data_IF_201720854391
#
_entry.id   IF_201720854391
#
_cell.length_a   1.000
_cell.length_b   1.000
_cell.length_c   1.000
_cell.angle_alpha   90.00
_cell.angle_beta   90.00
_cell.angle_gamma   90.00
#
_symmetry.space_group_name_H-M   'P 1'
#
loop_
_entity.id
_entity.type
_entity.pdbx_description
1 polymer ?
#
# COMPACT_ATOMS: atom_id res chain seq x y z
N UNK A 1 15.26 17.38 25.92
CA UNK A 1 14.51 16.47 25.06
C UNK A 1 14.75 17.58 23.17
N UNK A 2 15.45 16.72 22.43
CA UNK A 2 15.47 17.42 21.13
C UNK A 2 14.72 16.55 20.11
N UNK A 3 13.44 17.49 19.49
CA UNK A 3 12.82 16.59 18.29
C UNK A 3 13.59 17.47 17.32
N UNK A 4 13.70 16.52 16.03
CA UNK A 4 13.43 16.56 14.88
C UNK A 4 12.44 16.79 13.70
N UNK A 5 12.38 17.46 13.14
CA UNK A 5 10.65 17.74 12.10
C UNK A 5 11.05 17.42 11.35
N UNK A 6 10.89 16.32 10.36
CA UNK A 6 10.97 16.54 8.67
C UNK A 6 9.90 16.70 7.86
N UNK A 7 9.74 17.04 7.13
CA UNK A 7 9.25 17.70 6.28
C UNK A 7 8.81 17.02 4.98
N UNK A 8 7.44 16.73 4.19
CA UNK A 8 7.79 15.95 3.04
C UNK A 8 8.47 16.11 1.92
N UNK A 9 8.98 17.37 1.82
CA UNK A 9 9.99 17.47 0.76
C UNK A 9 11.42 16.75 1.15
N UNK A 10 11.41 17.04 2.59
CA UNK A 10 12.97 16.48 3.22
C UNK A 10 12.39 14.65 3.41
N UNK A 11 11.62 14.50 3.38
CA UNK A 11 10.91 12.54 3.38
C UNK A 11 11.65 12.45 1.78
N UNK A 12 11.41 13.02 1.16
CA UNK A 12 11.00 12.48 -0.95
C UNK A 12 12.89 12.56 -0.98
N UNK A 13 13.71 13.56 -0.46
CA UNK A 13 14.93 13.80 -0.28
C UNK A 13 15.74 12.41 -0.26
N UNK A 14 15.39 12.47 0.93
CA UNK A 14 16.12 11.30 1.77
C UNK A 14 16.09 9.93 1.68
N UNK A 15 14.88 9.49 1.39
CA UNK A 15 14.06 8.29 1.48
C UNK A 15 13.95 7.56 0.04
N UNK A 16 14.86 7.16 -1.26
CA UNK A 16 14.08 6.18 -2.21
C UNK A 16 13.45 5.13 -2.02
N UNK A 17 12.54 4.90 -3.23
CA UNK A 17 11.22 3.88 -3.14
C UNK A 17 11.98 2.63 -2.90
N UNK A 18 13.50 2.39 -3.41
CA UNK A 18 14.11 1.21 -2.77
C UNK A 18 14.27 1.08 -1.54
N UNK A 19 14.89 2.02 -0.83
CA UNK A 19 15.15 2.17 0.67
C UNK A 19 14.11 1.64 1.41
N UNK A 20 12.72 2.00 1.09
CA UNK A 20 11.37 2.10 1.78
C UNK A 20 10.80 0.53 1.52
N UNK A 21 11.03 0.07 0.36
CA UNK A 21 10.56 -1.48 0.17
C UNK A 21 11.59 -2.35 1.03
N UNK A 22 12.51 -2.05 1.08
CA UNK A 22 13.09 -2.94 1.60
C UNK A 22 13.31 -2.93 3.43
N UNK A 23 12.94 -1.11 4.02
CA UNK A 23 12.51 -1.25 5.32
C UNK A 23 11.27 -1.97 5.54
N UNK A 24 9.76 -1.56 4.68
CA UNK A 24 8.89 -2.54 4.60
C UNK A 24 8.98 -3.85 4.82
N UNK A 25 9.95 -4.46 3.88
CA UNK A 25 9.98 -6.02 3.77
C UNK A 25 10.68 -6.69 5.00
N UNK A 26 11.68 -5.88 5.44
CA UNK A 26 12.27 -6.12 6.76
C UNK A 26 10.69 -5.98 7.82
N UNK A 27 10.32 -5.01 7.64
CA UNK A 27 8.91 -4.81 9.01
C UNK A 27 7.92 -6.12 8.87
N UNK A 28 7.62 -6.73 7.83
CA UNK A 28 6.95 -7.37 7.41
C UNK A 28 7.25 -9.03 8.61
N UNK A 29 8.77 -9.11 8.00
CA UNK A 29 9.41 -10.27 8.22
C UNK A 29 9.42 -10.11 9.85
N UNK A 30 9.44 -8.88 10.51
CA UNK A 30 9.64 -9.01 11.97
C UNK A 30 8.47 -9.38 12.56
N UNK A 31 7.15 -8.80 11.46
CA UNK A 31 6.03 -8.78 12.38
C UNK A 31 5.39 -10.35 12.24
N UNK A 32 6.13 -11.18 11.26
CA UNK A 32 5.85 -12.68 11.19
C UNK A 32 6.54 -13.23 12.39
N UNK A 33 7.61 -12.76 12.28
CA UNK A 33 8.45 -13.32 13.92
C UNK A 33 7.57 -12.94 15.29
N UNK A 34 6.48 -12.21 15.66
CA UNK A 34 6.26 -11.90 16.29
C UNK A 34 7.14 -10.16 17.33
N UNK A 35 7.65 -9.87 16.74
CA UNK A 35 8.73 -8.62 17.11
C UNK A 35 7.84 -7.41 16.98
N UNK A 36 6.35 -7.44 17.15
CA UNK A 36 5.42 -5.80 17.12
C UNK A 36 4.52 -6.22 17.69
N UNK A 37 4.40 -5.49 18.58
CA UNK A 37 3.33 -4.77 19.35
C UNK A 37 2.58 -3.99 18.64
N UNK A 38 1.50 -4.23 18.30
CA UNK A 38 0.73 -3.42 17.11
C UNK A 38 -0.49 -3.82 17.72
N UNK A 39 -1.36 -2.64 18.52
CA UNK A 39 -3.00 -2.87 18.26
C UNK A 39 -3.47 -2.20 17.33
N UNK A 40 -4.57 -2.71 16.99
CA UNK A 40 -5.94 -2.32 15.96
C UNK A 40 -6.04 -0.48 16.25
N UNK A 41 -5.68 -0.04 15.07
CA UNK A 41 -6.00 1.27 14.75
C UNK A 41 -6.84 1.96 15.84
N UNK A 42 -7.46 2.97 16.41
CA UNK A 42 -8.04 3.81 17.01
C UNK A 42 -9.16 4.96 15.78
N UNK A 43 -9.77 4.43 15.59
CA UNK A 43 -11.11 5.51 14.78
C UNK A 43 -11.99 6.10 15.50
N UNK A 44 -11.59 7.42 15.50
CA UNK A 44 -12.69 8.37 15.89
C UNK A 44 -13.39 9.13 14.96
N UNK A 45 -14.67 9.46 15.32
CA UNK A 45 -15.50 10.59 14.63
C UNK A 45 -16.07 9.59 13.27
N UNK A 46 -16.20 8.20 13.14
CA UNK A 46 -16.58 7.88 11.74
C UNK A 46 -15.49 7.53 10.89
N UNK A 47 -14.20 7.37 11.76
CA UNK A 47 -12.83 7.60 10.97
C UNK A 47 -12.19 8.56 9.97
N UNK A 48 -12.39 9.88 10.64
CA UNK A 48 -12.37 11.09 10.20
C UNK A 48 -10.91 11.61 11.08
N UNK A 49 -10.69 10.59 12.35
CA UNK A 49 -9.42 11.21 12.84
C UNK A 49 -8.48 9.48 12.91
N UNK A 50 -7.99 8.88 12.58
CA UNK A 50 -7.15 7.73 13.47
C UNK A 50 -5.72 7.96 14.20
N UNK A 51 -5.90 7.37 14.86
CA UNK A 51 -4.55 7.13 15.68
C UNK A 51 -4.18 5.64 15.98
N UNK A 52 -2.79 5.60 15.16
CA UNK A 52 -2.15 3.92 15.07
C UNK A 52 -0.82 4.06 15.90
N UNK A 53 -0.33 2.86 16.26
CA UNK A 53 0.72 2.76 16.90
C UNK A 53 1.28 1.23 16.95
N UNK A 54 2.76 0.99 16.81
CA UNK A 54 3.59 0.50 16.74
C UNK A 54 5.10 -0.01 17.48
N UNK A 55 4.95 -0.89 18.91
CA UNK A 55 6.12 -1.07 19.22
C UNK A 55 7.03 -2.10 18.72
N UNK A 56 8.37 -2.13 18.39
CA UNK A 56 8.88 -2.82 17.24
C UNK A 56 9.88 -3.47 19.17
N UNK A 57 10.15 -5.12 19.62
CA UNK A 57 10.76 -5.18 20.48
C UNK A 57 12.34 -5.18 20.32
N UNK A 58 12.46 -5.69 19.46
CA UNK A 58 13.98 -5.93 19.06
C UNK A 58 14.79 -4.76 18.80
N UNK A 59 14.58 -3.56 18.83
CA UNK A 59 14.92 -2.37 18.10
C UNK A 59 14.34 -1.45 19.86
N UNK A 60 13.42 -1.95 20.66
CA UNK A 60 13.21 -1.07 22.00
C UNK A 60 12.75 0.54 21.38
N UNK A 61 12.28 0.35 20.09
CA UNK A 61 11.28 1.57 19.81
C UNK A 61 10.27 1.42 19.13
N UNK A 62 9.18 2.97 19.32
CA UNK A 62 7.97 2.72 19.18
C UNK A 62 7.23 4.08 18.38
N UNK A 63 6.29 4.00 17.47
CA UNK A 63 5.75 4.53 16.68
C UNK A 63 4.14 4.89 16.86
N UNK A 64 3.96 6.27 16.95
CA UNK A 64 3.00 6.52 16.92
C UNK A 64 2.14 7.57 16.17
N UNK A 65 1.54 7.53 14.80
CA UNK A 65 0.77 8.59 13.85
C UNK A 65 -0.34 8.70 14.21
N UNK A 66 -0.86 10.28 14.61
CA UNK A 66 -2.14 10.71 14.69
C UNK A 66 -2.48 11.33 13.34
N UNK A 67 -3.59 11.31 12.57
CA UNK A 67 -3.89 11.64 11.15
C UNK A 67 -5.58 12.31 11.33
N UNK A 68 -5.91 13.06 9.93
CA UNK A 68 -7.26 13.63 9.33
C UNK A 68 -7.37 12.75 8.61
N UNK A 69 -8.42 12.60 8.07
CA UNK A 69 -9.18 12.12 6.70
C UNK A 69 -10.36 13.20 6.32
N UNK A 70 -9.69 13.40 5.23
CA UNK A 70 -10.90 14.91 4.69
C UNK A 70 -10.49 14.70 2.94
N UNK A 71 -11.39 14.08 2.51
CA UNK A 71 -11.29 13.62 0.91
C UNK A 71 -11.70 15.34 -0.12
N UNK A 72 -12.53 15.91 0.78
CA UNK A 72 -12.83 17.45 0.06
C UNK A 72 -12.04 18.32 0.15
N UNK A 73 -10.35 18.17 0.44
CA UNK A 73 -9.26 18.76 0.95
C UNK A 73 -8.08 18.31 -0.14
N UNK A 74 -7.04 19.41 -0.24
CA UNK A 74 -5.69 18.65 -0.75
C UNK A 74 -4.45 18.93 -0.24
N UNK A 75 -3.89 17.84 1.05
CA UNK A 75 -4.11 16.32 0.65
C UNK A 75 -4.98 16.51 1.67
N UNK A 76 -5.40 15.36 1.17
CA UNK A 76 -6.59 14.42 2.15
C UNK A 76 -6.31 13.86 3.71
N UNK A 77 -5.07 13.49 3.48
CA UNK A 77 -4.84 13.05 4.81
C UNK A 77 -3.53 14.17 5.53
N UNK A 78 -4.25 14.85 6.94
CA UNK A 78 -2.71 15.74 6.99
C UNK A 78 -2.82 14.79 8.69
N UNK A 79 -1.58 15.11 9.23
CA UNK A 79 -1.15 14.69 10.53
C UNK A 79 0.25 14.21 10.83
N UNK A 80 0.73 13.99 12.09
CA UNK A 80 1.71 13.05 12.37
C UNK A 80 2.51 12.03 12.64
N UNK A 81 3.54 11.69 12.32
CA UNK A 81 3.98 10.58 12.84
C UNK A 81 5.25 10.87 13.65
N UNK A 82 5.31 10.12 15.09
CA UNK A 82 6.12 10.26 15.79
C UNK A 82 7.06 9.02 16.17
N UNK A 83 8.62 8.89 16.24
CA UNK A 83 9.62 8.21 16.84
C UNK A 83 10.21 8.46 17.90
N UNK A 84 10.39 7.02 18.89
CA UNK A 84 11.42 7.32 19.83
C UNK A 84 11.42 6.25 19.96
N UNK A 85 13.02 6.11 20.44
CA UNK A 85 13.49 4.85 21.04
C UNK A 85 13.91 4.95 22.39
N UNK A 86 13.53 3.76 23.12
CA UNK A 86 14.02 3.64 24.81
C UNK A 86 15.35 4.21 25.24
N UNK A 87 16.74 3.59 24.49
CA UNK A 87 18.34 4.25 24.97
C UNK A 87 17.91 5.97 24.26
N UNK A 88 17.56 6.56 23.63
CA UNK A 88 17.42 7.83 23.49
C UNK A 88 16.64 8.70 23.97
N UNK A 89 17.35 10.21 23.98
CA UNK A 89 16.44 11.59 24.76
C UNK A 89 15.23 12.40 23.58
N UNK A 90 16.19 12.29 22.22
CA UNK A 90 15.63 12.64 20.98
C UNK A 90 14.64 11.82 20.55
N UNK A 91 13.96 13.10 19.66
CA UNK A 91 12.71 11.96 18.56
C UNK A 91 12.52 12.50 17.29
N UNK A 92 12.16 11.73 16.31
CA UNK A 92 11.86 12.24 15.15
C UNK A 92 10.32 12.56 15.15
N UNK A 93 9.38 14.13 14.45
CA UNK A 93 8.31 13.92 13.77
C UNK A 93 8.74 13.98 12.45
N UNK A 94 7.71 13.66 11.87
CA UNK A 94 7.92 13.24 10.41
C UNK A 94 6.22 13.79 9.43
N UNK A 95 5.67 13.93 8.51
CA UNK A 95 4.47 14.11 7.89
C UNK A 95 3.75 13.10 7.80
N UNK A 96 2.53 12.90 8.42
CA UNK A 96 1.81 11.57 8.23
C UNK A 96 1.65 11.17 6.37
N UNK A 97 1.13 12.52 6.03
CA UNK A 97 0.77 12.31 4.60
C UNK A 97 1.93 11.49 3.77
N UNK A 98 2.96 12.43 3.84
CA UNK A 98 4.25 11.87 3.09
C UNK A 98 4.67 10.55 3.72
N UNK A 99 4.44 10.03 4.88
CA UNK A 99 4.84 8.57 5.39
C UNK A 99 3.55 7.84 4.44
N UNK A 100 2.59 7.69 4.99
CA UNK A 100 1.33 7.20 4.03
C UNK A 100 1.66 6.98 2.66
N UNK A 101 1.94 7.66 2.01
CA UNK A 101 1.71 6.98 0.96
C UNK A 101 3.35 6.70 0.12
N UNK A 102 4.81 6.91 0.76
CA UNK A 102 5.85 6.49 0.46
C UNK A 102 5.53 5.06 0.94
N UNK A 103 5.20 4.68 2.47
CA UNK A 103 5.21 3.13 2.86
C UNK A 103 3.79 2.49 2.36
N UNK A 104 2.61 3.00 1.52
CA UNK A 104 1.70 2.68 0.94
C UNK A 104 2.38 1.80 0.04
N UNK A 105 2.85 2.29 -0.58
CA UNK A 105 4.06 2.08 -2.30
C UNK A 105 5.08 1.16 -1.90
N UNK A 106 5.43 1.67 -1.01
CA UNK A 106 6.81 0.19 -0.57
C UNK A 106 6.03 -1.07 -0.13
N UNK A 107 5.23 -1.15 0.47
CA UNK A 107 4.19 -2.49 0.96
C UNK A 107 4.04 -3.12 -0.30
N UNK A 108 2.90 -2.46 -1.74
CA UNK A 108 2.91 -2.64 -3.10
C UNK A 108 4.36 -3.05 -3.75
N UNK A 109 5.07 -2.39 -3.70
CA UNK A 109 6.56 -3.01 -3.98
C UNK A 109 7.02 -4.42 -3.61
N UNK A 110 7.06 -4.74 -1.91
CA UNK A 110 7.24 -5.82 -1.56
C UNK A 110 6.24 -6.77 -1.80
N UNK A 111 4.74 -6.78 -2.39
CA UNK A 111 4.13 -7.34 -2.92
C UNK A 111 4.19 -7.79 -4.25
N UNK A 112 4.64 -7.38 -5.00
CA UNK A 112 4.57 -7.15 -6.72
C UNK A 112 5.75 -7.77 -6.47
N UNK A 113 6.79 -7.03 -6.07
CA UNK A 113 8.09 -8.12 -5.66
C UNK A 113 8.29 -10.41 -5.88
N UNK A 114 6.97 -9.92 -4.78
CA UNK A 114 6.57 -11.56 -4.15
C UNK A 114 6.14 -12.48 -5.11
N UNK A 115 5.25 -11.57 -6.12
CA UNK A 115 3.79 -12.19 -6.30
C UNK A 115 3.69 -11.88 -8.17
N UNK A 116 4.43 -10.85 -8.47
CA UNK A 116 4.21 -10.70 -10.21
C UNK A 116 5.33 -11.56 -10.78
N UNK A 117 5.14 -11.78 -12.05
CA UNK A 117 6.08 -12.22 -13.06
C UNK A 117 6.99 -11.47 -13.09
N UNK A 118 8.16 -11.78 -13.55
CA UNK A 118 9.53 -11.06 -13.01
C UNK A 118 9.81 -10.72 -14.17
N UNK A 119 8.72 -10.82 -15.24
CA UNK A 119 8.87 -10.02 -16.66
C UNK A 119 7.68 -9.12 -16.75
N UNK A 120 6.86 -8.96 -15.89
CA UNK A 120 5.91 -8.05 -16.31
C UNK A 120 6.06 -6.75 -16.25
N UNK A 121 5.98 -6.08 -17.15
CA UNK A 121 5.95 -4.73 -17.54
C UNK A 121 4.97 -3.87 -17.75
N UNK A 122 3.61 -4.37 -17.80
CA UNK A 122 2.32 -3.64 -18.13
C UNK A 122 1.74 -3.30 -16.60
N UNK A 123 1.51 -2.14 -16.35
CA UNK A 123 0.92 -1.62 -15.21
C UNK A 123 -0.54 -1.52 -15.63
N UNK A 124 -1.56 -0.92 -15.06
CA UNK A 124 -2.39 0.07 -14.85
C UNK A 124 -2.89 -0.11 -13.57
N UNK A 125 -3.37 1.44 -13.21
CA UNK A 125 -3.31 2.32 -12.38
C UNK A 125 -4.95 2.71 -12.01
N UNK A 126 -5.57 2.54 -11.37
CA UNK A 126 -7.28 2.80 -11.57
C UNK A 126 -7.29 3.46 -10.18
N UNK A 127 -7.48 4.55 -10.08
CA UNK A 127 -7.72 5.84 -9.12
C UNK A 127 -6.28 6.95 -9.39
N UNK A 128 -6.27 8.23 -9.62
CA UNK A 128 -4.80 8.91 -9.60
C UNK A 128 -5.13 10.04 -8.42
N UNK A 129 -5.30 9.36 -7.22
CA UNK A 129 -5.43 10.31 -6.31
C UNK A 129 -3.93 10.29 -5.34
N UNK A 130 -4.33 10.79 -4.39
CA UNK A 130 -2.40 10.89 -3.76
C UNK A 130 -1.78 9.93 -3.79
N UNK A 131 -2.30 8.78 -3.14
CA UNK A 131 -1.47 7.46 -3.43
C UNK A 131 -1.17 7.09 -4.68
N UNK A 132 -1.49 6.81 -6.24
CA UNK A 132 -1.22 6.98 -7.45
C UNK A 132 0.41 6.58 -7.44
N UNK A 133 0.88 8.24 -7.00
CA UNK A 133 2.34 7.85 -7.67
C UNK A 133 3.51 7.06 -7.24
N UNK A 134 2.80 7.34 -5.59
CA UNK A 134 4.26 6.33 -4.87
C UNK A 134 4.08 4.65 -5.48
N UNK A 135 2.27 4.24 -5.72
CA UNK A 135 2.09 2.69 -6.31
C UNK A 135 2.86 2.67 -7.61
N UNK A 136 2.70 3.79 -8.54
CA UNK A 136 3.26 3.52 -9.83
C UNK A 136 4.82 3.35 -9.70
N UNK A 137 5.55 4.31 -8.71
CA UNK A 137 6.91 4.25 -8.30
C UNK A 137 7.58 3.00 -8.01
N UNK A 138 6.62 2.43 -6.76
CA UNK A 138 7.14 1.11 -6.21
C UNK A 138 7.02 0.06 -7.49
N UNK A 139 6.02 0.01 -7.97
CA UNK A 139 6.04 -1.39 -8.93
C UNK A 139 7.16 -0.83 -9.78
N UNK A 140 7.30 0.10 -10.33
CA UNK A 140 8.33 0.67 -11.46
C UNK A 140 10.06 0.36 -10.79
N UNK A 141 10.14 0.09 -9.33
CA UNK A 141 10.97 0.18 -8.84
C UNK A 141 11.41 -1.67 -8.60
N UNK A 142 10.61 -2.38 -9.24
CA UNK A 142 10.79 -3.51 -8.66
C UNK A 142 10.23 -4.36 -10.56
N UNK A 143 9.74 -4.05 -10.67
CA UNK A 143 9.34 -4.43 -11.92
C UNK A 143 9.44 -3.42 -12.89
N UNK A 144 10.54 -3.20 -14.29
CA UNK A 144 10.48 -1.98 -14.92
C UNK A 144 9.39 -2.13 -15.93
N UNK A 145 8.42 -0.85 -15.98
CA UNK A 145 7.73 -0.93 -16.95
C UNK A 145 8.11 -0.06 -18.23
N UNK A 146 6.81 -1.06 -19.44
CA UNK A 146 7.06 -0.54 -20.63
C UNK A 146 6.25 0.36 -20.55
N UNK A 147 4.55 -0.25 -19.87
CA UNK A 147 4.03 0.66 -20.25
C UNK A 147 2.68 1.03 -19.07
N UNK A 148 2.47 2.09 -19.10
CA UNK A 148 1.42 2.57 -17.86
C UNK A 148 0.34 3.31 -18.46
N UNK A 149 -1.02 2.45 -17.97
CA UNK A 149 -2.15 2.92 -18.23
C UNK A 149 -2.96 3.44 -16.90
N UNK A 150 -3.20 5.15 -16.86
CA UNK A 150 -3.77 5.41 -15.47
C UNK A 150 -5.03 5.52 -15.97
N UNK A 151 -5.99 5.31 -15.09
CA UNK A 151 -7.50 4.96 -15.23
C UNK A 151 -8.30 5.91 -14.00
N UNK A 152 -9.00 7.07 -14.23
CA UNK A 152 -9.46 7.49 -13.53
C UNK A 152 -10.92 8.28 -13.96
N UNK A 153 -12.12 8.22 -13.10
CA UNK A 153 -13.59 8.71 -13.89
C UNK A 153 -13.22 10.30 -13.68
N UNK A 154 -12.53 11.37 -13.75
CA UNK A 154 -11.84 12.30 -13.80
C UNK A 154 -10.74 12.69 -14.74
N UNK A 155 -10.70 12.64 -16.07
CA UNK A 155 -9.57 12.41 -17.00
C UNK A 155 -8.63 13.67 -16.76
N UNK A 156 -9.07 14.57 -16.26
CA UNK A 156 -7.82 15.76 -15.99
C UNK A 156 -6.98 15.03 -14.58
N UNK A 157 -7.34 14.51 -13.85
CA UNK A 157 -6.98 13.51 -12.54
C UNK A 157 -5.80 12.87 -13.48
N UNK A 158 -6.79 11.75 -14.29
CA UNK A 158 -5.47 10.64 -14.73
C UNK A 158 -4.43 11.40 -16.11
N UNK A 159 -4.43 12.42 -16.93
CA UNK A 159 -3.69 13.38 -17.33
C UNK A 159 -2.36 13.97 -16.30
N UNK A 160 -3.01 14.53 -15.57
CA UNK A 160 -1.98 15.15 -14.66
C UNK A 160 -0.98 14.40 -13.71
N UNK A 161 -1.83 13.04 -13.24
CA UNK A 161 -0.61 11.79 -12.88
C UNK A 161 0.24 11.36 -14.37
N UNK A 162 -0.49 11.17 -15.21
CA UNK A 162 0.40 11.49 -16.43
C UNK A 162 1.97 12.03 -16.12
N UNK A 163 1.48 13.20 -16.46
CA UNK A 163 2.42 14.37 -16.36
C UNK A 163 3.47 13.80 -15.24
N UNK A 164 3.07 14.54 -14.26
CA UNK A 164 3.53 13.97 -13.05
C UNK A 164 4.61 13.13 -13.38
N UNK A 165 4.14 11.85 -13.85
CA UNK A 165 5.34 10.36 -13.59
C UNK A 165 6.21 10.72 -15.16
N UNK A 166 5.54 10.70 -15.84
CA UNK A 166 6.45 11.09 -17.20
C UNK A 166 7.96 11.21 -17.30
N UNK A 167 8.41 12.53 -16.46
CA UNK A 167 10.02 12.46 -16.44
C UNK A 167 10.55 11.55 -15.27
N UNK A 168 9.71 11.02 -14.79
CA UNK A 168 10.66 9.55 -14.10
C UNK A 168 10.78 8.24 -14.66
N UNK A 169 9.37 7.87 -15.60
CA UNK A 169 9.60 6.77 -16.08
C UNK A 169 10.23 6.98 -17.70
N UNK A 170 11.00 7.35 -17.40
CA UNK A 170 11.64 6.92 -18.95
C UNK A 170 11.55 6.27 -19.65
N UNK A 171 10.96 5.58 -20.87
CA UNK A 171 11.09 4.78 -21.75
C UNK A 171 9.74 3.77 -21.69
N UNK A 172 8.64 4.23 -21.00
CA UNK A 172 7.70 3.70 -20.57
C UNK A 172 6.22 4.60 -21.39
N UNK A 173 5.83 3.62 -21.60
CA UNK A 173 4.57 4.49 -22.90
C UNK A 173 3.48 4.45 -21.56
N UNK A 174 2.79 5.88 -21.72
CA UNK A 174 2.04 6.15 -20.75
C UNK A 174 0.43 6.46 -21.64
N UNK A 175 -0.42 6.13 -21.27
CA UNK A 175 -1.71 6.21 -21.60
C UNK A 175 -2.80 6.35 -19.99
N UNK A 176 -3.93 7.54 -20.97
CA UNK A 176 -5.01 7.85 -19.92
C UNK A 176 -6.42 6.99 -20.19
N UNK A 177 -6.91 5.93 -19.82
CA UNK A 177 -8.14 5.74 -20.44
C UNK A 177 -9.03 6.11 -19.04
N UNK A 178 -10.64 6.15 -19.72
CA UNK A 178 -11.98 6.05 -18.50
C UNK A 178 -12.45 4.88 -18.57
N UNK A 179 -12.60 3.64 -19.37
CA UNK A 179 -12.73 2.67 -19.64
C UNK A 179 -11.90 1.55 -19.01
N UNK A 180 -12.54 1.23 -17.55
CA UNK A 180 -11.75 0.12 -16.51
C UNK A 180 -11.34 -0.83 -16.67
N UNK A 181 -12.40 -1.80 -17.95
CA UNK A 181 -12.73 -2.74 -17.97
C UNK A 181 -11.63 -3.05 -19.34
N UNK A 182 -11.74 -2.63 -20.36
CA UNK A 182 -10.75 -2.21 -21.02
C UNK A 182 -9.45 -1.94 -21.13
N UNK A 183 -9.10 -1.28 -19.71
CA UNK A 183 -7.83 -1.07 -19.18
C UNK A 183 -6.95 -2.10 -19.04
N UNK A 184 -7.88 -3.19 -17.97
CA UNK A 184 -7.38 -3.95 -17.44
C UNK A 184 -6.89 -5.90 -18.07
N UNK A 185 -7.73 -5.12 -18.95
CA UNK A 185 -7.59 -6.83 -20.29
C UNK A 185 -6.37 -6.90 -20.64
N UNK A 186 -5.32 -6.15 -20.85
CA UNK A 186 -3.90 -6.58 -21.18
C UNK A 186 -3.03 -6.18 -19.97
N UNK A 187 -3.14 -5.99 -18.88
CA UNK A 187 -2.16 -5.79 -17.73
C UNK A 187 -1.92 -7.13 -17.57
N UNK A 188 -1.13 -6.48 -16.52
CA UNK A 188 0.16 -7.83 -15.84
C UNK A 188 -0.05 -7.70 -14.56
N UNK A 189 0.54 -6.12 -14.34
CA UNK A 189 0.20 -6.04 -12.79
C UNK A 189 -1.52 -4.71 -12.54
N UNK A 190 -1.97 -4.68 -11.68
CA UNK A 190 -2.91 -3.34 -11.61
C UNK A 190 -2.92 -3.48 -10.37
N UNK A 191 -3.20 -1.86 -9.55
CA UNK A 191 -3.04 -1.22 -8.56
C UNK A 191 -4.55 -0.29 -8.89
N UNK A 192 -5.15 -1.37 -7.32
CA UNK A 192 -6.42 -0.12 -7.41
C UNK A 192 -6.07 0.66 -5.78
N UNK A 193 -7.00 1.95 -6.01
CA UNK A 193 -6.45 3.24 -5.10
C UNK A 193 -7.20 4.00 -5.39
N UNK A 194 -8.39 3.49 -5.15
CA UNK A 194 -9.91 4.50 -5.49
C UNK A 194 -10.47 4.76 -4.33
N UNK A 195 -11.97 5.36 -4.01
CA UNK A 195 -12.73 5.57 -2.85
C UNK A 195 -14.10 4.64 -3.12
N UNK A 196 -14.46 3.63 -3.72
CA UNK A 196 -15.08 2.76 -4.69
C UNK A 196 -15.77 2.03 -3.30
N UNK A 197 -17.18 2.28 -3.29
CA UNK A 197 -18.09 1.22 -2.64
C UNK A 197 -18.32 -0.18 -3.33
N UNK A 198 -18.07 -0.65 -4.57
CA UNK A 198 -18.15 -1.32 -5.74
C UNK A 198 -17.16 -1.70 -6.44
N UNK A 199 -17.28 -2.98 -6.50
CA UNK A 199 -15.87 -3.72 -7.84
C UNK A 199 -15.75 -2.69 -8.86
N UNK A 200 -14.56 -2.77 -9.62
CA UNK A 200 -14.35 -1.53 -10.36
C UNK A 200 -13.71 -2.35 -11.80
N UNK A 201 -13.63 -3.67 -12.27
CA UNK A 201 -14.35 -4.76 -13.07
C UNK A 201 -14.67 -6.15 -12.54
N UNK A 202 -15.40 -6.51 -13.54
CA UNK A 202 -15.44 -7.29 -13.79
C UNK A 202 -14.34 -9.06 -13.77
N UNK A 203 -14.30 -9.94 -12.92
CA UNK A 203 -13.20 -10.68 -12.99
C UNK A 203 -12.85 -10.72 -14.24
N UNK A 204 -13.57 -11.72 -15.45
CA UNK A 204 -13.42 -11.44 -16.71
C UNK A 204 -13.43 -10.69 -17.38
N UNK A 205 -12.65 -9.54 -16.88
CA UNK A 205 -11.92 -8.87 -17.96
C UNK A 205 -11.04 -8.46 -17.62
N UNK A 206 -10.43 -9.40 -16.55
CA UNK A 206 -8.70 -9.44 -16.34
C UNK A 206 -8.05 -10.73 -17.22
N UNK A 207 -7.15 -10.54 -17.45
CA UNK A 207 -6.11 -11.52 -18.22
C UNK A 207 -5.99 -12.67 -17.21
N UNK A 208 -5.74 -13.85 -17.83
CA UNK A 208 -5.57 -14.87 -17.06
C UNK A 208 -4.19 -15.35 -15.81
N UNK A 209 -3.45 -14.31 -16.17
CA UNK A 209 -2.36 -13.96 -15.19
C UNK A 209 -1.87 -12.56 -14.82
N UNK A 210 -2.34 -12.08 -13.96
CA UNK A 210 -2.32 -10.73 -13.89
C UNK A 210 -2.37 -11.31 -11.84
N UNK A 211 -1.49 -9.71 -11.31
CA UNK A 211 -1.33 -9.76 -9.99
C UNK A 211 -1.74 -8.55 -10.13
N UNK A 212 -2.70 -8.25 -8.76
CA UNK A 212 -3.76 -7.37 -8.21
C UNK A 212 -2.66 -6.78 -7.04
N UNK A 213 -3.17 -5.58 -6.62
CA UNK A 213 -2.68 -4.77 -5.57
C UNK A 213 -3.92 -3.64 -5.56
N UNK A 214 -4.36 -4.26 -3.81
CA UNK A 214 -5.82 -3.28 -3.78
C UNK A 214 -5.61 -2.71 -2.20
N UNK A 215 -5.73 -1.24 -2.56
CA UNK A 215 -4.92 -0.72 -1.19
C UNK A 215 -6.15 0.49 -0.98
N UNK A 216 -7.04 0.49 -1.78
CA UNK A 216 -8.23 2.22 -1.55
C UNK A 216 -9.03 1.77 -0.81
N UNK A 217 -9.79 0.28 -0.60
CA UNK A 217 -10.85 -0.19 0.70
C UNK A 217 -10.40 -0.43 1.44
N UNK A 218 -10.34 0.74 2.88
CA UNK A 218 -9.76 0.20 3.95
C UNK A 218 -10.96 0.90 4.92
N UNK A 219 -12.05 0.54 4.67
CA UNK A 219 -13.28 0.46 5.64
C UNK A 219 -14.14 -0.47 5.51
N UNK A 220 -15.01 -0.71 6.29
CA UNK A 220 -16.14 -1.85 5.72
C UNK A 220 -16.84 -1.85 4.57
N UNK A 221 -16.97 -0.72 4.46
CA UNK A 221 -18.56 0.34 3.37
C UNK A 221 -17.57 0.47 1.90
N UNK A 222 -15.98 -0.11 1.68
CA UNK A 222 -15.66 0.38 0.66
C UNK A 222 -15.25 -1.05 -0.13
N UNK A 223 -15.12 -1.13 -1.54
CA UNK A 223 -14.66 -2.19 -2.06
C UNK A 223 -14.44 -2.18 -3.68
N UNK A 224 -13.45 -2.82 -3.85
CA UNK A 224 -12.73 -2.20 -5.28
C UNK A 224 -12.75 -3.63 -5.98
N UNK A 225 -12.59 -4.46 -5.50
CA UNK A 225 -12.58 -5.75 -6.16
C UNK A 225 -13.90 -6.78 -6.13
N UNK A 226 -14.02 -7.32 -7.20
CA UNK A 226 -15.23 -8.62 -7.28
C UNK A 226 -14.39 -9.93 -6.12
N UNK A 227 -15.69 -11.13 -5.66
CA UNK A 227 -15.76 -12.16 -4.96
C UNK A 227 -15.35 -13.03 -6.02
N UNK A 228 -15.83 -13.13 -6.87
CA UNK A 228 -14.88 -14.15 -8.18
C UNK A 228 -13.41 -14.00 -8.19
N UNK A 229 -12.71 -12.75 -8.53
CA UNK A 229 -11.31 -12.32 -8.84
C UNK A 229 -10.52 -13.47 -7.74
N UNK A 230 -11.24 -12.78 -5.91
CA UNK A 230 -10.90 -13.12 -4.64
C UNK A 230 -10.84 -14.93 -4.81
N UNK A 231 -12.16 -15.43 -4.84
CA UNK A 231 -12.59 -16.95 -5.31
C UNK A 231 -11.35 -17.59 -5.60
N UNK A 232 -10.94 -16.91 -6.88
CA UNK A 232 -9.96 -17.58 -8.02
C UNK A 232 -8.64 -17.47 -8.07
N UNK A 233 -7.75 -16.42 -6.81
CA UNK A 233 -6.70 -15.70 -6.73
C UNK A 233 -6.08 -16.41 -5.60
N UNK A 234 -4.81 -16.30 -5.36
CA UNK A 234 -3.94 -16.72 -4.29
C UNK A 234 -3.81 -15.18 -3.14
N UNK A 235 -4.77 -15.13 -2.10
CA UNK A 235 -5.07 -13.88 -1.76
C UNK A 235 -3.99 -13.79 -0.75
N UNK A 236 -2.93 -12.63 -0.75
CA UNK A 236 -2.35 -12.49 0.06
C UNK A 236 -2.74 -10.85 0.92
N UNK A 237 -2.40 -10.99 2.06
CA UNK A 237 -3.27 -9.96 3.05
C UNK A 237 -1.20 -9.04 3.86
N UNK A 238 -2.16 -7.99 4.19
CA UNK A 238 -1.24 -7.38 4.83
C UNK A 238 -0.94 -7.95 6.52
N UNK A 239 -2.18 -8.01 7.08
CA UNK A 239 -2.40 -8.22 8.71
C UNK A 239 -3.94 -8.97 9.11
N UNK A 240 -3.88 -9.74 9.52
CA UNK A 240 -5.05 -10.80 9.46
C UNK A 240 -6.07 -10.13 10.53
N UNK A 241 -5.62 -8.92 11.70
CA UNK A 241 -6.83 -8.73 12.47
C UNK A 241 -7.30 -7.18 12.10
N UNK A 242 -6.36 -6.59 10.92
CA UNK A 242 -7.17 -5.41 10.32
C UNK A 242 -7.68 -5.71 8.93
N UNK A 243 -7.22 -6.62 8.50
CA UNK A 243 -7.93 -6.83 7.30
C UNK A 243 -9.87 -7.73 7.78
N UNK A 244 -9.67 -8.03 8.87
CA UNK A 244 -10.72 -8.91 9.18
C UNK A 244 -12.15 -7.51 10.00
N UNK A 245 -10.99 -6.49 10.50
CA UNK A 245 -11.86 -5.38 10.42
C UNK A 245 -12.25 -4.26 10.01
N UNK A 246 -11.27 -4.43 8.97
CA UNK A 246 -11.36 -3.10 8.09
C UNK A 246 -11.88 -3.31 6.54
N UNK A 247 -11.22 -4.15 5.96
CA UNK A 247 -11.27 -4.94 4.24
C UNK A 247 -12.95 -4.98 3.95
N UNK A 248 -13.53 -3.92 3.62
CA UNK A 248 -14.75 -4.04 3.11
C UNK A 248 -14.57 -5.82 2.06
N UNK A 249 -14.23 -5.62 1.07
CA UNK A 249 -14.06 -6.54 -0.10
C UNK A 249 -13.66 -8.12 0.54
N UNK A 250 -12.68 -8.31 1.85
CA UNK A 250 -12.76 -9.41 2.14
C UNK A 250 -13.88 -9.41 3.22
N UNK A 251 -14.61 -8.73 4.12
CA UNK A 251 -15.55 -9.04 4.74
C UNK A 251 -16.59 -9.40 3.88
N UNK A 252 -16.74 -8.71 2.43
CA UNK A 252 -18.15 -9.34 1.29
C UNK A 252 -17.46 -10.85 1.47
N UNK A 253 -16.27 -10.85 0.89
CA UNK A 253 -16.26 -12.49 0.40
C UNK A 253 -16.16 -13.78 1.46
N UNK A 254 -15.91 -13.36 2.65
CA UNK A 254 -16.25 -13.75 3.57
C UNK A 254 -17.40 -14.34 3.69
N UNK A 255 -18.26 -13.23 3.94
CA UNK A 255 -19.65 -13.35 3.94
C UNK A 255 -20.34 -14.16 2.89
N UNK A 256 -20.54 -14.19 1.71
CA UNK A 256 -20.46 -14.55 0.36
C UNK A 256 -20.48 -15.93 0.39
N UNK A 257 -19.34 -16.50 1.04
CA UNK A 257 -18.60 -17.81 1.27
C UNK A 257 -17.31 -18.10 -0.34
N UNK A 258 -17.40 -16.91 -0.81
CA UNK A 258 -16.27 -16.84 -1.93
C UNK A 258 -14.84 -16.82 -1.34
N UNK A 259 -14.65 -16.61 -0.26
CA UNK A 259 -13.36 -16.76 0.48
C UNK A 259 -13.76 -17.87 2.06
N UNK A 260 -12.54 -18.52 2.49
CA UNK A 260 -12.46 -18.84 4.10
C UNK A 260 -11.46 -17.96 4.38
N UNK A 261 -11.02 -17.69 6.32
CA UNK A 261 -10.36 -17.24 6.23
C UNK A 261 -8.86 -17.88 6.81
N UNK A 262 -9.01 -19.11 5.85
CA UNK A 262 -7.69 -20.33 5.71
C UNK A 262 -7.42 -19.99 4.51
N UNK A 263 -8.11 -19.64 3.53
CA UNK A 263 -7.39 -18.68 1.91
C UNK A 263 -7.03 -17.23 2.43
N UNK A 264 -6.68 -16.93 2.97
CA UNK A 264 -6.00 -15.82 3.50
C UNK A 264 -4.72 -15.71 3.94
N UNK A 265 -3.69 -15.30 3.07
CA UNK A 265 -1.94 -15.65 3.53
C UNK A 265 -1.09 -14.33 3.90
N UNK A 266 -0.51 -14.34 5.49
CA UNK A 266 -0.21 -12.55 5.76
C UNK A 266 1.11 -12.64 4.67
N UNK A 267 1.33 -11.46 4.32
CA UNK A 267 2.58 -11.08 3.56
C UNK A 267 4.04 -11.38 4.15
N UNK A 268 3.84 -11.09 5.65
CA UNK A 268 5.16 -11.59 5.99
C UNK A 268 5.41 -13.09 6.52
N UNK A 269 4.38 -13.83 6.21
CA UNK A 269 4.34 -15.36 6.24
C UNK A 269 4.54 -16.00 5.19
N UNK A 270 4.29 -15.31 4.12
CA UNK A 270 4.44 -15.69 2.28
C UNK A 270 6.26 -15.17 1.80
N UNK A 271 6.64 -14.05 2.80
CA UNK A 271 8.03 -14.06 2.19
C UNK A 271 9.26 -15.07 3.08
N UNK A 272 8.26 -15.62 3.80
CA UNK A 272 9.19 -16.69 4.44
C UNK A 272 9.09 -18.36 4.04
N UNK A 273 8.17 -18.38 3.23
CA UNK A 273 8.12 -19.63 2.19
C UNK A 273 8.81 -20.25 1.46
N UNK A 274 9.12 -21.23 1.82
CA UNK A 274 10.07 -21.91 0.99
C UNK A 274 9.89 -21.96 -0.81
N UNK A 275 8.48 -22.42 -0.65
CA UNK A 275 8.05 -22.74 -2.01
C UNK A 275 7.53 -21.27 -2.56
N UNK A 276 7.83 -21.13 -3.92
CA UNK A 276 7.32 -19.31 -4.31
C UNK A 276 5.56 -19.82 -4.60
N UNK A 277 5.21 -18.54 -3.63
CA UNK A 277 3.65 -18.51 -4.09
C UNK A 277 3.17 -17.99 -5.60
N UNK A 278 3.13 -19.20 -5.85
CA UNK A 278 2.15 -19.37 -6.98
C UNK A 278 0.79 -19.62 -7.32
N UNK A 279 0.28 -18.47 -8.18
CA UNK A 279 -0.98 -18.76 -8.74
C UNK A 279 -0.74 -18.10 -9.98
N UNK A 280 -2.01 -18.09 -10.87
CA UNK A 280 -1.85 -17.53 -12.07
C UNK A 280 -2.40 -16.06 -12.06
N UNK A 281 -3.57 -15.97 -11.02
CA UNK A 281 -3.78 -14.38 -10.48
C UNK A 281 -3.55 -14.51 -9.13
N UNK A 282 -3.00 -13.65 -8.49
CA UNK A 282 -2.64 -13.12 -7.15
C UNK A 282 -2.99 -11.55 -6.64
N UNK A 283 -3.39 -11.92 -5.38
CA UNK A 283 -4.10 -11.01 -5.21
C UNK A 283 -3.36 -9.98 -3.61
N UNK A 284 -3.23 -8.95 -3.85
CA UNK A 284 -2.46 -8.16 -2.60
C UNK A 284 -3.16 -7.09 -2.01
N UNK A 285 -3.85 -7.32 -1.02
CA UNK A 285 -4.97 -6.50 0.04
C UNK A 285 -4.22 -6.06 1.51
N UNK A 286 -4.18 -4.73 1.11
CA UNK A 286 -3.83 -4.15 2.41
C UNK A 286 -4.88 -2.78 2.93
N UNK A 287 -5.13 -2.82 3.89
CA UNK A 287 -5.18 -1.73 5.03
C UNK A 287 -5.07 -0.75 5.37
N UNK A 288 -3.25 -1.02 5.45
CA UNK A 288 -2.35 -0.05 5.88
C UNK A 288 -2.39 -0.10 7.55
N UNK A 289 -0.94 -1.23 7.83
CA UNK A 289 -0.75 -1.17 9.49
C UNK A 289 0.22 0.01 9.98
N UNK A 290 0.63 -0.19 11.36
CA UNK A 290 1.39 0.67 11.65
C UNK A 290 2.37 0.09 11.65
N UNK A 291 2.93 -1.15 11.60
CA UNK A 291 4.42 -1.33 11.28
C UNK A 291 5.15 -0.80 9.67
N UNK A 292 4.52 -0.49 8.98
CA UNK A 292 4.08 0.05 7.67
C UNK A 292 5.15 1.61 8.02
N UNK A 293 4.16 2.32 8.57
CA UNK A 293 4.61 3.99 9.16
C UNK A 293 5.94 3.71 10.09
N UNK A 294 6.01 2.96 11.33
CA UNK A 294 7.43 2.33 11.48
C UNK A 294 8.63 1.88 10.58
N UNK A 295 7.97 1.74 9.70
CA UNK A 295 9.73 1.15 9.49
C UNK A 295 9.89 2.34 8.51
N UNK A 296 9.25 3.12 7.69
CA UNK A 296 9.82 4.75 7.63
C UNK A 296 9.83 5.76 8.57
N UNK A 297 9.30 5.82 9.49
CA UNK A 297 10.23 6.54 10.42
C UNK A 297 11.42 5.69 11.23
N UNK A 298 11.42 4.95 11.52
CA UNK A 298 12.52 4.40 12.08
C UNK A 298 14.14 4.78 10.71
N UNK A 299 13.68 4.31 9.07
CA UNK A 299 14.61 4.70 8.21
C UNK A 299 14.99 6.53 8.51
N UNK A 300 13.78 7.26 8.57
CA UNK A 300 14.20 8.78 8.75
C UNK A 300 15.07 9.02 10.10
N UNK A 301 14.39 8.38 11.53
CA UNK A 301 15.28 8.41 12.50
C UNK A 301 17.00 7.99 12.45
N UNK A 302 17.29 6.92 11.96
CA UNK A 302 18.62 6.58 11.34
C UNK A 302 19.23 7.99 10.28
N UNK A 303 18.66 8.62 9.61
CA UNK A 303 19.17 9.00 8.63
C UNK A 303 19.19 10.73 9.64
N UNK A 304 18.36 11.08 10.37
CA UNK A 304 18.20 12.57 10.71
C UNK A 304 18.48 12.81 12.19
N UNK A 305 18.33 11.49 12.73
CA UNK A 305 18.75 11.69 14.44
C UNK A 305 20.19 11.50 14.61
N UNK A 306 21.17 12.14 15.66
CA UNK A 306 22.49 11.72 15.82
C UNK A 306 22.98 10.52 16.12
#
# INVERSE_FOLDING_TARGET
MQSVTVDPREIREAVTMREAIEAVRSGFLDLAAGEFEMPTRTALRDGQFLVMSAHHRASASAMIKTLSLNFDRAPAIAGTVVWTETGRTDSLIADAGAVTTLRTGAAVGVATDLLAPAAAGRLTIIGAGGQAPDQVRAVHTVRPLSELTVVDTDPRRAEALAETLAPELKGTQIRTATDTEAAVGDAEIVCCATSATSPLFAEQALPAQVHVNAIGAFRPTMRELPDELLATSTVIIDEREAILAESGEILHALNSGALTQDDLTELGTALTATEAVRGKRTVFKTVGVAMQDWAIARLLADKFLP
#
